data_IF_057709621863
#
_entry.id   IF_057709621863
#
_cell.length_a   1.000
_cell.length_b   1.000
_cell.length_c   1.000
_cell.angle_alpha   90.00
_cell.angle_beta   90.00
_cell.angle_gamma   90.00
#
_symmetry.space_group_name_H-M   'P 1'
#
loop_
_entity.id
_entity.type
_entity.pdbx_description
1 polymer ?
#
# COMPACT_ATOMS: atom_id res chain seq x y z
N UNK A 1 2.93 9.80 3.87
CA UNK A 1 2.91 9.08 5.50
C UNK A 1 3.27 7.78 5.61
N UNK A 2 3.48 7.56 6.80
CA UNK A 2 4.10 5.89 7.25
C UNK A 2 3.35 4.98 6.52
N UNK A 3 4.09 3.56 6.62
CA UNK A 3 3.03 2.12 6.14
C UNK A 3 2.32 1.85 7.40
N UNK A 4 2.53 2.01 8.69
CA UNK A 4 1.17 1.88 9.32
C UNK A 4 0.13 2.87 8.98
N UNK A 5 0.63 3.92 8.62
CA UNK A 5 -0.81 5.15 8.71
C UNK A 5 -1.48 4.28 7.67
N UNK A 6 -0.99 4.36 6.41
CA UNK A 6 -1.78 3.86 5.01
C UNK A 6 -2.42 2.03 5.31
N UNK A 7 -1.95 1.13 5.51
CA UNK A 7 -2.48 0.39 6.66
C UNK A 7 -3.54 0.26 7.11
N UNK A 8 -3.63 1.25 8.22
CA UNK A 8 -5.03 1.50 8.49
C UNK A 8 -6.08 1.75 7.68
N UNK A 9 -5.98 2.97 6.52
CA UNK A 9 -6.75 2.98 5.46
C UNK A 9 -6.98 2.02 4.89
N UNK A 10 -5.86 1.01 4.31
CA UNK A 10 -6.45 0.62 3.27
C UNK A 10 -6.83 -0.64 4.30
N UNK A 11 -7.12 -1.08 5.47
CA UNK A 11 -7.90 -2.03 6.13
C UNK A 11 -7.09 -3.19 6.05
N UNK A 12 -5.50 -3.09 5.73
CA UNK A 12 -4.76 -4.47 5.46
C UNK A 12 -3.19 -4.36 6.54
N UNK A 13 -2.42 -5.47 6.66
CA UNK A 13 -1.36 -5.68 7.90
C UNK A 13 -0.13 -4.69 7.34
N UNK A 14 -0.03 -4.42 7.99
CA UNK A 14 1.37 -3.26 7.83
C UNK A 14 2.75 -4.15 7.55
N UNK A 15 2.60 -5.42 7.04
CA UNK A 15 3.46 -6.63 6.48
C UNK A 15 2.76 -6.12 4.94
N UNK A 16 1.51 -6.64 4.64
CA UNK A 16 1.23 -6.55 3.42
C UNK A 16 1.47 -4.96 2.86
N UNK A 17 1.29 -4.22 2.78
CA UNK A 17 1.48 -2.54 2.76
C UNK A 17 3.40 -2.67 2.92
N UNK A 18 4.00 -2.60 3.63
CA UNK A 18 5.72 -3.27 2.95
C UNK A 18 6.05 -4.26 1.81
N UNK A 19 5.27 -4.82 1.25
CA UNK A 19 5.48 -6.05 0.74
C UNK A 19 4.94 -5.36 -0.82
N UNK A 20 4.18 -4.28 -0.67
CA UNK A 20 3.22 -4.00 -1.89
C UNK A 20 4.09 -2.28 -2.18
N UNK A 21 4.97 -2.27 -1.13
CA UNK A 21 5.81 -1.32 -1.54
C UNK A 21 7.09 -2.16 -1.98
N UNK A 22 7.41 -3.00 -1.75
CA UNK A 22 8.78 -3.72 -2.10
C UNK A 22 8.46 -3.97 -3.46
N UNK A 23 7.32 -4.55 -3.89
CA UNK A 23 6.67 -5.04 -5.29
C UNK A 23 6.22 -3.78 -5.94
N UNK A 24 6.85 -2.51 -5.63
CA UNK A 24 6.53 -1.24 -6.76
C UNK A 24 4.77 -0.86 -6.97
N UNK A 25 4.13 -1.59 -6.05
CA UNK A 25 2.89 -1.44 -5.98
C UNK A 25 1.95 0.40 -5.84
N UNK A 26 3.30 0.97 -5.38
CA UNK A 26 2.78 2.22 -5.06
C UNK A 26 3.65 3.30 -5.44
N UNK A 27 3.50 3.68 -6.54
CA UNK A 27 4.20 4.59 -7.88
C UNK A 27 4.72 5.75 -6.27
N UNK A 28 6.23 5.85 -6.35
CA UNK A 28 6.37 7.26 -5.47
C UNK A 28 6.54 6.96 -3.84
N UNK A 29 6.20 5.45 -3.34
CA UNK A 29 6.71 5.40 -2.13
C UNK A 29 7.69 4.83 -2.01
N UNK A 30 8.87 5.82 -1.00
CA UNK A 30 10.40 5.30 -0.77
C UNK A 30 10.46 5.09 0.21
N UNK A 31 11.48 4.50 0.67
CA UNK A 31 11.75 4.20 2.48
C UNK A 31 13.20 5.25 2.49
N UNK A 32 12.56 6.61 3.40
CA UNK A 32 14.32 7.11 3.32
C UNK A 32 14.77 6.35 5.22
N UNK A 33 15.89 4.97 4.92
CA UNK A 33 15.97 4.49 6.28
C UNK A 33 15.11 3.88 6.61
N UNK A 34 14.50 3.55 7.81
CA UNK A 34 14.49 2.69 8.48
C UNK A 34 12.67 2.50 8.52
N UNK A 35 12.35 3.37 7.67
CA UNK A 35 10.14 3.69 7.52
C UNK A 35 9.99 3.65 6.30
N UNK A 36 8.95 3.26 5.49
CA UNK A 36 8.36 3.77 4.13
C UNK A 36 7.46 4.44 4.37
N UNK A 37 8.12 5.83 3.38
CA UNK A 37 6.88 6.57 3.06
C UNK A 37 6.19 6.68 1.80
N UNK A 38 4.38 6.75 1.95
CA UNK A 38 3.88 6.42 0.83
C UNK A 38 2.99 7.76 1.03
N UNK A 39 2.96 7.66 -0.45
CA UNK A 39 2.25 9.34 -1.09
C UNK A 39 0.69 8.87 -0.87
N UNK A 40 0.00 9.78 -0.33
CA UNK A 40 -1.74 9.56 0.43
C UNK A 40 -2.40 9.31 -1.19
N UNK A 41 -2.11 9.67 -2.36
CA UNK A 41 -2.27 10.07 -3.48
C UNK A 41 -3.00 8.56 -3.49
N UNK A 42 -1.85 7.69 -3.82
CA UNK A 42 -1.75 6.09 -4.04
C UNK A 42 -2.36 5.14 -3.03
N UNK A 43 -2.56 5.38 -2.16
CA UNK A 43 -3.02 4.93 -0.68
C UNK A 43 -4.41 5.18 -0.96
N UNK A 44 -5.23 5.92 -1.68
CA UNK A 44 -6.70 6.63 -1.83
C UNK A 44 -6.52 6.10 -3.09
N UNK A 45 -5.83 6.24 -3.64
CA UNK A 45 -5.83 5.23 -5.43
C UNK A 45 -6.31 3.67 -5.42
N UNK A 46 -5.55 2.79 -4.42
CA UNK A 46 -5.39 1.75 -4.29
C UNK A 46 -6.75 1.35 -2.76
N UNK A 47 -6.60 2.18 -2.35
CA UNK A 47 -7.99 2.34 -1.13
C UNK A 47 -9.95 2.08 -2.31
N UNK A 48 -9.60 2.29 -3.39
CA UNK A 48 -10.71 2.54 -4.23
C UNK A 48 -10.69 0.73 -4.71
N UNK A 49 -11.64 0.06 -4.42
CA UNK A 49 -11.80 -1.32 -4.36
C UNK A 49 -11.81 -1.68 -6.27
N UNK A 50 -10.92 -1.43 -6.89
CA UNK A 50 -10.73 -1.95 -8.12
C UNK A 50 -11.65 -3.59 -7.86
N UNK A 51 -12.53 -3.89 -8.21
CA UNK A 51 -13.05 -5.59 -8.18
C UNK A 51 -11.59 -6.34 -8.13
N UNK A 52 -12.35 -7.32 -6.64
CA UNK A 52 -11.05 -8.56 -7.01
C UNK A 52 -11.12 -9.56 -8.08
N UNK A 53 -10.11 -8.82 -8.98
CA UNK A 53 -9.94 -10.02 -9.92
C UNK A 53 -9.30 -11.00 -9.19
N UNK A 54 -9.41 -12.53 -9.22
CA UNK A 54 -10.82 -13.27 -9.58
C UNK A 54 -10.58 -14.52 -8.98
N UNK A 55 -11.78 -15.30 -8.57
CA UNK A 55 -11.82 -16.68 -8.13
C UNK A 55 -10.88 -17.43 -8.69
N UNK A 56 -9.65 -18.07 -8.47
CA UNK A 56 -9.69 -19.07 -9.69
C UNK A 56 -10.11 -20.49 -9.34
N UNK A 57 -10.96 -20.79 -10.60
CA UNK A 57 -12.05 -21.83 -10.68
C UNK A 57 -10.50 -22.86 -10.99
#
# INVERSE_FOLDING_TARGET
MTSGKAAKILGVATSTVTAMCERGEFSGAYRPGKWWRIPLAEVQRKRQPRKPEAPRE
#
